data_IF_749859674649
#
_entry.id   IF_749859674649
#
_cell.length_a   1.000
_cell.length_b   1.000
_cell.length_c   1.000
_cell.angle_alpha   90.00
_cell.angle_beta   90.00
_cell.angle_gamma   90.00
#
_symmetry.space_group_name_H-M   'P 1'
#
loop_
_entity.id
_entity.type
_entity.pdbx_description
1 polymer ?
#
# COMPACT_ATOMS: atom_id res chain seq x y z
N UNK A 1 3.37 21.40 15.96
CA UNK A 1 3.23 21.52 14.42
C UNK A 1 2.96 19.52 14.24
N UNK A 2 2.33 19.32 13.22
CA UNK A 2 2.07 17.66 12.91
C UNK A 2 3.23 17.05 12.64
N UNK A 3 3.38 15.73 13.18
CA UNK A 3 4.82 15.13 12.54
C UNK A 3 4.59 14.65 10.70
N UNK A 4 5.80 14.87 9.99
CA UNK A 4 5.79 14.51 8.69
C UNK A 4 5.87 13.33 8.69
N UNK A 5 4.96 12.52 7.46
CA UNK A 5 4.98 11.15 7.48
C UNK A 5 5.21 10.80 6.04
N UNK A 6 5.73 11.87 5.24
CA UNK A 6 5.98 11.12 3.85
C UNK A 6 6.73 12.28 3.14
N UNK A 7 7.83 12.64 3.24
CA UNK A 7 8.51 13.72 2.59
C UNK A 7 9.09 13.43 1.40
N UNK A 8 9.00 14.28 0.26
CA UNK A 8 9.25 13.66 -0.91
C UNK A 8 10.04 14.92 -1.24
N UNK A 9 11.76 14.91 -1.71
CA UNK A 9 11.97 16.33 -2.71
C UNK A 9 12.84 15.78 -3.95
N UNK A 10 12.27 16.48 -4.56
CA UNK A 10 13.20 16.52 -5.71
C UNK A 10 12.85 15.52 -6.82
N UNK A 11 11.56 14.46 -6.66
CA UNK A 11 11.58 13.60 -7.24
C UNK A 11 11.57 13.17 -8.89
N UNK A 12 12.45 11.84 -9.50
CA UNK A 12 12.30 12.02 -10.53
C UNK A 12 12.08 10.70 -10.95
N UNK A 13 11.78 10.45 -12.09
CA UNK A 13 11.55 9.16 -12.52
C UNK A 13 11.11 8.95 -14.15
N UNK A 14 12.16 8.87 -14.62
CA UNK A 14 12.38 8.50 -15.94
C UNK A 14 12.31 6.88 -16.53
N UNK A 15 11.59 6.68 -17.46
CA UNK A 15 11.74 5.06 -18.23
C UNK A 15 12.46 5.06 -19.67
N UNK A 16 13.96 4.96 -19.60
CA UNK A 16 14.49 4.75 -21.06
C UNK A 16 14.19 6.97 -21.40
N UNK A 17 14.02 7.31 -22.45
CA UNK A 17 14.00 8.66 -23.01
C UNK A 17 12.66 9.59 -21.94
N UNK A 18 11.66 8.46 -21.59
CA UNK A 18 10.76 9.35 -21.16
C UNK A 18 10.64 9.31 -19.74
N UNK A 19 10.39 11.05 -19.81
CA UNK A 19 10.68 11.63 -17.84
C UNK A 19 9.15 11.93 -17.28
N UNK A 20 8.97 10.98 -16.40
CA UNK A 20 7.61 10.74 -16.53
C UNK A 20 7.74 11.38 -14.84
N UNK A 21 8.13 11.37 -13.87
CA UNK A 21 8.49 12.57 -12.46
C UNK A 21 9.33 13.10 -12.94
N UNK A 22 9.14 14.46 -12.69
CA UNK A 22 10.39 15.82 -13.12
C UNK A 22 10.58 16.81 -12.13
N UNK A 23 10.57 16.37 -10.68
CA UNK A 23 10.88 16.66 -9.72
C UNK A 23 9.82 17.07 -8.87
N UNK A 24 9.12 16.01 -8.26
CA UNK A 24 7.90 16.53 -7.30
C UNK A 24 8.58 16.86 -5.89
N UNK A 25 7.75 17.52 -5.41
CA UNK A 25 7.81 18.03 -4.02
C UNK A 25 6.81 17.32 -3.26
N UNK A 26 6.57 17.10 -1.95
CA UNK A 26 5.60 16.32 -1.43
C UNK A 26 5.71 16.23 0.07
N UNK A 27 5.08 17.04 0.76
CA UNK A 27 5.27 16.79 2.47
C UNK A 27 4.16 16.49 2.69
N UNK A 28 3.40 15.16 3.52
CA UNK A 28 2.37 14.86 3.72
C UNK A 28 2.71 14.64 5.91
N UNK A 29 1.69 15.02 6.03
CA UNK A 29 1.54 15.13 7.75
C UNK A 29 0.65 14.05 8.41
N UNK A 30 1.33 13.41 9.34
CA UNK A 30 0.48 12.08 10.02
C UNK A 30 -1.35 12.49 10.10
N UNK A 31 -1.76 11.12 9.69
CA UNK A 31 -3.91 11.55 9.43
C UNK A 31 -4.00 12.89 9.05
N UNK A 32 -2.57 13.30 7.67
CA UNK A 32 -3.12 13.97 6.36
C UNK A 32 -3.94 12.77 5.78
N UNK A 33 -5.22 13.25 4.71
CA UNK A 33 -5.52 12.82 3.80
C UNK A 33 -5.21 13.60 2.56
N UNK A 34 -4.58 13.08 1.56
CA UNK A 34 -3.63 13.67 0.19
C UNK A 34 -4.67 13.19 -1.28
N UNK A 35 -4.87 13.87 -1.64
CA UNK A 35 -5.62 13.28 -3.36
C UNK A 35 -4.86 13.87 -4.37
N UNK A 36 -4.61 12.96 -5.10
CA UNK A 36 -3.18 13.07 -6.34
C UNK A 36 -4.61 13.10 -7.45
N UNK A 37 -4.53 14.31 -7.98
CA UNK A 37 -5.53 14.51 -9.41
C UNK A 37 -4.76 14.61 -10.82
N UNK A 38 -5.20 14.05 -11.44
CA UNK A 38 -4.51 14.41 -12.57
C UNK A 38 -5.01 13.63 -14.27
N UNK A 39 -4.67 13.66 -15.41
CA UNK A 39 -5.06 13.03 -16.51
C UNK A 39 -4.53 11.44 -16.45
N UNK A 40 -4.79 10.59 -16.86
CA UNK A 40 -4.50 9.25 -17.23
C UNK A 40 -2.90 9.49 -18.21
N UNK A 41 -1.62 8.65 -17.54
CA UNK A 41 -0.52 8.65 -18.05
C UNK A 41 0.15 9.92 -17.49
N UNK A 42 -0.38 10.64 -16.49
CA UNK A 42 0.29 12.17 -15.68
C UNK A 42 1.56 11.38 -15.14
N UNK A 43 1.73 10.33 -14.45
CA UNK A 43 2.52 9.70 -13.21
C UNK A 43 2.03 9.45 -12.17
N UNK A 44 0.75 9.38 -11.84
CA UNK A 44 0.19 9.28 -10.55
C UNK A 44 0.25 8.44 -9.65
N UNK A 45 0.59 7.04 -10.45
CA UNK A 45 0.68 5.60 -10.40
C UNK A 45 2.06 5.48 -9.87
N UNK A 46 3.17 6.37 -10.73
CA UNK A 46 4.60 5.61 -10.86
C UNK A 46 4.64 6.68 -9.23
N UNK A 47 4.62 7.85 -9.10
CA UNK A 47 4.38 8.35 -7.98
C UNK A 47 4.51 7.46 -6.74
N UNK A 48 3.00 7.17 -6.59
CA UNK A 48 2.58 6.13 -5.48
C UNK A 48 3.57 4.71 -5.25
N UNK A 49 4.01 4.04 -6.70
CA UNK A 49 4.81 3.15 -6.48
C UNK A 49 6.53 3.66 -6.71
N UNK A 50 6.59 4.40 -6.51
CA UNK A 50 8.11 5.16 -6.10
C UNK A 50 8.21 5.58 -4.22
N UNK A 51 7.16 5.87 -3.62
CA UNK A 51 6.42 6.26 -2.45
C UNK A 51 7.40 4.37 -2.20
N UNK A 52 6.75 3.50 -2.48
CA UNK A 52 6.01 1.93 -1.69
C UNK A 52 7.36 0.90 -2.17
N UNK A 53 8.71 2.26 -3.24
CA UNK A 53 9.79 1.02 -3.80
C UNK A 53 9.74 0.45 -4.73
N UNK A 54 8.43 0.28 -5.57
CA UNK A 54 8.06 -0.52 -6.32
C UNK A 54 8.51 -0.20 -7.82
N UNK A 55 8.98 1.30 -7.91
CA UNK A 55 9.91 1.32 -9.00
C UNK A 55 10.59 2.45 -8.45
N UNK A 56 12.27 1.91 -8.57
CA UNK A 56 13.07 3.07 -8.21
C UNK A 56 13.66 4.37 -8.60
N UNK A 57 13.47 5.53 -7.72
CA UNK A 57 13.84 6.91 -8.79
C UNK A 57 14.98 6.95 -9.37
N UNK A 58 14.67 7.32 -10.26
CA UNK A 58 16.46 7.83 -10.84
C UNK A 58 16.72 9.36 -10.19
N UNK A 59 16.02 10.29 -9.43
CA UNK A 59 16.82 10.82 -8.73
C UNK A 59 15.68 11.65 -7.66
N UNK A 60 16.45 12.69 -6.88
CA UNK A 60 15.59 12.69 -5.77
C UNK A 60 15.98 12.14 -4.32
N UNK A 61 14.81 12.19 -2.90
CA UNK A 61 14.72 12.00 -2.23
C UNK A 61 13.57 11.50 -1.77
N UNK A 62 12.95 10.61 -0.96
CA UNK A 62 12.09 10.01 -0.53
C UNK A 62 12.14 9.56 1.26
N UNK A 63 11.62 10.42 2.03
CA UNK A 63 11.63 10.00 3.91
C UNK A 63 10.20 9.50 4.59
N UNK A 64 10.21 8.64 5.00
CA UNK A 64 8.65 7.64 5.31
C UNK A 64 8.70 7.44 6.88
N UNK A 65 8.33 8.42 7.47
CA UNK A 65 8.27 8.54 9.19
C UNK A 65 9.66 9.00 9.91
N UNK A 66 10.31 9.76 9.08
CA UNK A 66 11.84 10.43 9.70
C UNK A 66 12.76 8.87 8.98
N UNK A 67 12.40 7.87 8.30
CA UNK A 67 13.34 6.91 7.46
C UNK A 67 13.10 7.15 6.38
N UNK A 68 14.83 7.49 5.93
CA UNK A 68 15.02 7.88 4.17
C UNK A 68 15.23 6.42 3.78
N UNK A 69 14.32 6.67 2.26
CA UNK A 69 14.39 5.41 1.15
C UNK A 69 15.68 5.08 0.70
N UNK A 70 16.58 4.37 0.90
CA UNK A 70 18.02 3.58 0.53
C UNK A 70 17.87 2.37 -0.23
N UNK A 71 16.90 2.46 -1.42
CA UNK A 71 17.00 1.29 -2.19
C UNK A 71 16.53 -0.09 -1.40
N UNK A 72 17.20 -0.99 -1.94
CA UNK A 72 17.01 -2.25 -1.43
C UNK A 72 17.25 -2.46 0.55
N UNK A 73 18.27 -1.77 0.46
CA UNK A 73 18.77 -1.89 2.15
C UNK A 73 17.47 -2.07 3.33
N UNK A 74 16.37 -1.30 2.91
CA UNK A 74 15.59 -1.02 3.80
C UNK A 74 14.39 -1.06 3.61
N UNK A 75 14.12 -1.12 2.05
CA UNK A 75 12.44 -1.59 1.63
C UNK A 75 11.32 -2.50 2.46
N UNK A 76 12.26 -3.68 2.77
CA UNK A 76 10.86 -4.50 3.87
C UNK A 76 10.81 -3.88 5.28
N UNK A 77 11.85 -3.04 5.78
CA UNK A 77 11.35 -1.83 6.79
C UNK A 77 9.98 -1.07 6.38
N UNK A 78 10.23 -0.82 5.18
CA UNK A 78 9.40 0.55 5.52
C UNK A 78 7.98 0.05 4.49
N UNK A 79 8.36 -1.36 3.84
CA UNK A 79 6.59 -1.74 3.53
C UNK A 79 6.45 -2.39 4.24
N UNK A 80 6.58 -2.81 5.62
CA UNK A 80 6.21 -2.83 6.76
C UNK A 80 4.81 -1.82 7.00
N UNK A 81 5.29 -0.63 7.08
CA UNK A 81 4.53 1.01 7.48
C UNK A 81 3.98 1.67 6.68
N UNK A 82 4.03 1.15 5.15
CA UNK A 82 3.50 1.57 4.47
C UNK A 82 2.76 0.65 3.48
N UNK A 83 1.45 0.37 3.68
CA UNK A 83 0.62 -0.72 2.89
C UNK A 83 -0.25 -0.18 1.55
N UNK A 84 -0.64 -1.02 0.59
CA UNK A 84 -0.63 -0.34 -0.88
C UNK A 84 -2.02 -0.83 -1.11
N UNK A 85 -2.57 -0.46 -1.59
CA UNK A 85 -3.97 -1.34 -2.52
C UNK A 85 -4.34 -0.87 -4.00
N UNK A 86 -3.54 -1.92 -4.42
CA UNK A 86 -3.57 -1.37 -5.98
C UNK A 86 -4.76 -1.74 -6.77
N UNK A 87 -4.63 -0.81 -8.28
CA UNK A 87 -5.93 -1.08 -8.99
C UNK A 87 -6.50 -2.64 -9.14
N UNK A 88 -5.81 -3.30 -9.69
CA UNK A 88 -5.81 -4.75 -9.99
C UNK A 88 -5.84 -5.74 -8.44
N UNK A 89 -6.26 -5.41 -7.42
CA UNK A 89 -6.54 -5.82 -6.29
C UNK A 89 -5.19 -6.92 -5.84
N UNK A 90 -4.87 -7.56 -6.71
CA UNK A 90 -3.39 -8.89 -6.51
C UNK A 90 -4.04 -9.32 -5.35
N UNK A 91 -4.82 -9.88 -4.88
CA UNK A 91 -5.06 -10.96 -4.23
C UNK A 91 -4.90 -12.45 -4.98
N UNK A 92 -3.96 -13.28 -3.52
CA UNK A 92 -4.24 -14.31 -4.33
C UNK A 92 -5.02 -15.54 -4.65
N UNK A 93 -5.01 -15.65 -5.62
CA UNK A 93 -6.35 -16.87 -6.10
C UNK A 93 -6.31 -17.98 -5.53
N UNK A 94 -4.81 -18.81 -5.11
CA UNK A 94 -5.00 -19.50 -4.69
C UNK A 94 -5.06 -19.81 -3.27
N UNK A 95 -5.80 -19.09 -2.31
CA UNK A 95 -6.33 -18.68 -1.00
C UNK A 95 -7.38 -17.86 -0.87
N UNK A 96 -8.21 -18.75 0.35
CA UNK A 96 -9.38 -17.70 0.71
C UNK A 96 -9.18 -16.33 1.11
N UNK A 97 -10.12 -15.76 1.40
CA UNK A 97 -10.04 -14.62 1.71
C UNK A 97 -9.66 -14.40 3.30
N UNK A 98 -10.01 -15.20 3.79
CA UNK A 98 -9.41 -15.18 5.31
C UNK A 98 -7.78 -15.23 5.36
N UNK A 99 -7.46 -16.52 4.63
CA UNK A 99 -5.96 -16.60 4.62
C UNK A 99 -5.13 -15.54 3.50
N UNK A 100 -5.32 -14.46 2.39
CA UNK A 100 -5.03 -13.57 2.15
C UNK A 100 -4.93 -12.65 2.80
N UNK A 101 -5.75 -12.42 3.99
CA UNK A 101 -5.34 -11.17 5.13
C UNK A 101 -4.10 -11.84 6.12
N UNK A 102 -4.35 -13.06 6.39
CA UNK A 102 -3.42 -13.16 7.72
C UNK A 102 -2.28 -13.50 7.43
N UNK A 103 -1.84 -13.94 5.88
CA UNK A 103 -0.78 -14.53 5.70
C UNK A 103 0.49 -13.24 6.09
N UNK A 104 0.45 -11.83 5.56
CA UNK A 104 1.28 -11.25 5.66
C UNK A 104 1.64 -10.61 7.20
N UNK A 105 0.76 -10.65 8.04
CA UNK A 105 0.83 -10.28 9.89
C UNK A 105 1.56 -11.47 10.21
N UNK A 106 0.96 -13.05 9.28
CA UNK A 106 2.33 -13.87 10.33
C UNK A 106 3.28 -14.06 9.75
N UNK A 107 3.89 -13.80 8.69
CA UNK A 107 4.79 -13.72 7.89
C UNK A 107 5.80 -12.68 8.26
N UNK A 108 5.11 -11.53 7.87
CA UNK A 108 6.14 -10.43 7.98
C UNK A 108 5.97 -9.72 9.90
N UNK A 109 5.22 -9.58 10.43
CA UNK A 109 5.12 -9.07 11.49
C UNK A 109 5.50 -9.87 13.14
N UNK A 110 5.17 -11.43 12.65
CA UNK A 110 5.24 -12.23 13.55
C UNK A 110 4.65 -12.88 14.59
N UNK A 111 2.83 -11.98 13.84
CA UNK A 111 1.68 -12.35 14.89
C UNK A 111 1.63 -13.76 14.63
N UNK A 112 0.95 -14.07 16.09
CA UNK A 112 0.12 -15.44 16.57
C UNK A 112 -0.87 -15.83 14.89
N UNK A 113 -1.18 -16.95 14.74
CA UNK A 113 -2.29 -17.65 14.10
C UNK A 113 -3.48 -16.92 14.70
N UNK A 114 -3.82 -17.27 15.64
CA UNK A 114 -5.15 -16.56 16.50
C UNK A 114 -5.27 -14.70 16.73
N UNK A 115 -3.93 -14.22 16.82
CA UNK A 115 -4.44 -12.78 16.59
C UNK A 115 -4.38 -12.02 15.06
N UNK A 116 -3.98 -12.95 14.01
CA UNK A 116 -4.15 -12.36 13.05
C UNK A 116 -5.14 -12.98 12.31
N UNK A 117 -6.07 -14.12 12.68
CA UNK A 117 -7.65 -14.36 12.75
C UNK A 117 -8.20 -13.17 12.73
N UNK A 118 -8.18 -12.84 14.25
CA UNK A 118 -8.90 -11.41 14.98
C UNK A 118 -8.91 -10.23 14.58
N UNK A 119 -7.66 -10.29 14.03
CA UNK A 119 -7.34 -8.86 13.55
C UNK A 119 -7.86 -9.36 12.02
N UNK A 120 -7.96 -10.24 11.32
CA UNK A 120 -8.64 -10.18 9.95
C UNK A 120 -10.44 -10.19 10.21
N UNK A 121 -10.95 -10.69 11.00
CA UNK A 121 -12.79 -10.80 11.22
C UNK A 121 -12.92 -9.48 11.60
N UNK A 122 -12.41 -8.71 12.46
CA UNK A 122 -12.21 -7.52 12.90
C UNK A 122 -12.77 -6.37 11.23
N UNK A 123 -11.27 -6.31 10.65
CA UNK A 123 -11.64 -5.93 9.33
C UNK A 123 -12.28 -6.57 8.64
N UNK A 124 -13.22 -8.15 8.27
CA UNK A 124 -13.48 -8.12 7.23
C UNK A 124 -15.37 -7.37 7.48
N UNK A 125 -15.46 -7.76 8.92
CA UNK A 125 -16.56 -7.07 9.75
C UNK A 125 -16.92 -5.76 9.20
N UNK A 126 -15.39 -4.85 9.09
CA UNK A 126 -15.67 -3.33 8.76
C UNK A 126 -16.01 -3.18 7.62
N UNK A 127 -15.53 -3.95 6.21
CA UNK A 127 -15.59 -3.69 5.45
C UNK A 127 -17.06 -4.54 4.38
N UNK A 128 -17.57 -5.23 5.51
CA UNK A 128 -18.70 -5.73 4.96
C UNK A 128 -18.75 -6.81 4.65
N UNK A 129 -17.48 -7.59 4.96
CA UNK A 129 -17.22 -8.87 3.91
C UNK A 129 -16.82 -10.55 5.26
N UNK A 130 -17.44 -10.42 6.23
CA UNK A 130 -17.15 -11.58 6.78
C UNK A 130 -17.93 -12.68 6.59
N UNK A 131 -19.25 -12.67 5.61
CA UNK A 131 -20.13 -13.92 5.39
C UNK A 131 -18.59 -14.36 4.10
N UNK A 132 -17.86 -13.79 3.89
CA UNK A 132 -17.01 -13.79 2.62
C UNK A 132 -15.56 -14.84 3.18
N UNK A 133 -15.47 -14.80 3.96
CA UNK A 133 -13.94 -15.05 4.69
C UNK A 133 -13.40 -16.16 4.13
N UNK A 134 -14.19 -17.68 3.90
CA UNK A 134 -14.25 -18.35 3.54
C UNK A 134 -14.02 -18.94 1.97
N UNK A 135 -13.96 -17.35 0.89
CA UNK A 135 -14.73 -17.84 -0.17
C UNK A 135 -13.00 -17.41 -0.69
N UNK A 136 -13.02 -17.88 -2.08
CA UNK A 136 -11.72 -17.64 -2.95
C UNK A 136 -12.13 -16.36 -3.79
N UNK A 137 -10.58 -15.44 -4.16
CA UNK A 137 -10.88 -14.52 -4.94
C UNK A 137 -12.16 -14.31 -6.28
N UNK A 138 -12.11 -15.47 -7.05
CA UNK A 138 -12.72 -15.47 -8.22
C UNK A 138 -14.39 -15.53 -8.05
N UNK A 139 -14.50 -16.59 -6.69
CA UNK A 139 -16.07 -16.50 -6.00
C UNK A 139 -16.63 -14.72 -5.64
N UNK A 140 -15.47 -13.74 -6.12
CA UNK A 140 -16.15 -12.66 -5.55
C UNK A 140 -16.24 -11.36 -6.52
N UNK A 141 -17.27 -10.70 -7.00
CA UNK A 141 -17.02 -9.54 -7.66
C UNK A 141 -16.22 -8.18 -7.71
N UNK A 142 -15.71 -7.34 -8.27
CA UNK A 142 -14.53 -6.65 -8.55
C UNK A 142 -14.83 -5.44 -7.16
N UNK A 143 -16.16 -4.81 -6.75
CA UNK A 143 -16.04 -4.35 -5.75
C UNK A 143 -16.13 -4.97 -4.14
N UNK A 144 -16.33 -6.91 -4.35
CA UNK A 144 -15.78 -6.87 -3.24
C UNK A 144 -14.13 -7.57 -3.04
N UNK A 145 -13.85 -7.92 -4.29
CA UNK A 145 -12.42 -8.19 -3.95
C UNK A 145 -11.64 -6.83 -3.61
N UNK A 146 -12.06 -5.70 -4.23
CA UNK A 146 -11.23 -4.37 -3.32
C UNK A 146 -11.60 -3.88 -1.92
N UNK A 147 -12.70 -4.33 -1.84
CA UNK A 147 -12.79 -4.07 0.06
C UNK A 147 -11.98 -5.46 0.20
N UNK A 148 -11.68 -6.14 0.35
CA UNK A 148 -10.47 -7.51 0.58
C UNK A 148 -9.57 -7.11 0.59
N UNK A 149 -9.07 -6.33 -0.52
CA UNK A 149 -7.41 -5.83 -0.87
C UNK A 149 -7.51 -4.63 0.29
N UNK A 150 -8.31 -3.65 0.68
CA UNK A 150 -8.91 -2.97 1.80
C UNK A 150 -8.36 -3.35 3.19
N UNK A 151 -9.07 -4.65 3.14
CA UNK A 151 -9.02 -4.99 4.63
C UNK A 151 -7.53 -5.88 5.02
N UNK A 152 -7.05 -6.54 3.70
CA UNK A 152 -5.67 -7.10 4.08
C UNK A 152 -4.88 -5.98 3.94
N UNK A 153 -4.65 -4.53 3.63
CA UNK A 153 -3.64 -3.76 3.32
C UNK A 153 -3.56 -3.39 5.14
N UNK A 154 -5.25 -3.22 5.65
CA UNK A 154 -5.23 -2.78 6.91
C UNK A 154 -4.91 -3.70 7.63
N UNK A 155 -5.02 -4.93 7.56
CA UNK A 155 -4.34 -6.21 9.13
C UNK A 155 -2.76 -5.61 8.95
N UNK A 156 -2.11 -5.45 8.31
CA UNK A 156 -0.52 -5.03 8.74
C UNK A 156 -0.58 -3.56 9.26
N UNK A 157 -1.65 -3.01 9.60
CA UNK A 157 -1.77 -1.92 10.66
C UNK A 157 -0.90 -0.85 10.40
N UNK A 158 -1.01 -0.21 8.88
CA UNK A 158 0.24 0.52 8.58
C UNK A 158 0.07 2.09 8.90
N UNK A 159 1.23 2.81 9.07
CA UNK A 159 1.13 3.96 9.25
C UNK A 159 0.78 5.23 8.17
N UNK A 160 0.78 4.38 6.67
CA UNK A 160 0.35 4.97 5.84
C UNK A 160 -0.22 4.19 5.03
N UNK A 161 -1.24 4.49 4.06
CA UNK A 161 -1.73 3.94 3.13
C UNK A 161 -1.58 4.59 1.67
N UNK A 162 -1.90 3.71 0.38
CA UNK A 162 -1.87 4.06 -0.76
C UNK A 162 -3.05 3.78 -1.89
N UNK A 163 -3.59 3.95 -2.27
CA UNK A 163 -4.75 3.86 -2.98
C UNK A 163 -4.74 4.11 -4.47
N UNK A 164 -4.06 3.19 -5.33
CA UNK A 164 -3.70 3.22 -6.49
C UNK A 164 -4.97 2.71 -7.70
N UNK A 165 -5.24 4.22 -7.80
CA UNK A 165 -6.87 4.51 -8.72
C UNK A 165 -7.83 3.52 -7.75
N UNK A 166 -8.29 3.51 -7.11
CA UNK A 166 -9.33 2.06 -5.82
C UNK A 166 -10.93 2.57 -6.51
#
# INVERSE_FOLDING_TARGET
>A
MSKEMIVIKDLKKSFGDLHVLKGVNLTIAEKEVVVIIGPSGSGKSTLLRCINFLEEPTGGSIVIDGIPLNGEANINEIRKEVGMVFQRFNLFPHMTVMQNLMLAPMKVRGVSKDEAEKTAHMYLKKVGMEDKANNYPDQLSGGQQQRVAIARALCMKPKALLFDEP
#
